data_IF_947142081319
#
_entry.id   IF_947142081319
#
_cell.length_a   1.000
_cell.length_b   1.000
_cell.length_c   1.000
_cell.angle_alpha   90.00
_cell.angle_beta   90.00
_cell.angle_gamma   90.00
#
_symmetry.space_group_name_H-M   'P 1'
#
loop_
_entity.id
_entity.type
_entity.pdbx_description
1 polymer ?
#
# COMPACT_ATOMS: atom_id res chain seq x y z
N UNK A 1 29.08 2.33 12.66
CA UNK A 1 27.88 3.50 12.79
C UNK A 1 26.36 2.22 12.44
N UNK A 2 25.61 1.82 13.61
CA UNK A 2 24.12 2.10 13.13
C UNK A 2 23.48 2.70 12.85
N UNK A 3 22.94 2.94 11.43
CA UNK A 3 21.97 4.36 10.94
C UNK A 3 20.35 3.58 11.60
N UNK A 4 19.96 4.27 13.01
CA UNK A 4 18.44 3.57 13.21
C UNK A 4 17.96 4.49 12.76
N UNK A 5 17.08 3.75 11.64
CA UNK A 5 15.64 4.53 10.55
C UNK A 5 15.07 4.79 11.65
N UNK A 6 14.86 6.25 12.00
CA UNK A 6 14.02 6.43 12.59
C UNK A 6 12.85 7.60 11.93
N UNK A 7 11.45 7.36 12.01
CA UNK A 7 10.54 7.82 11.47
C UNK A 7 9.91 9.29 12.68
N UNK A 8 10.37 10.31 12.54
CA UNK A 8 9.82 11.58 13.26
C UNK A 8 8.08 11.18 13.60
N UNK A 9 8.39 11.67 15.06
CA UNK A 9 6.81 12.05 15.46
C UNK A 9 5.73 12.40 14.70
N UNK A 10 4.69 12.41 14.05
CA UNK A 10 3.37 12.69 14.01
C UNK A 10 3.39 14.17 14.25
N UNK A 11 3.61 14.86 15.06
CA UNK A 11 3.03 15.41 16.18
C UNK A 11 3.99 17.49 15.61
N UNK A 12 5.74 16.59 14.81
CA UNK A 12 5.98 17.56 14.16
C UNK A 12 5.70 17.70 12.61
N UNK A 13 4.50 17.32 12.43
CA UNK A 13 3.90 17.60 11.02
C UNK A 13 3.67 19.30 10.82
N UNK A 14 4.12 19.50 9.56
CA UNK A 14 3.97 20.92 9.47
C UNK A 14 2.44 21.09 8.61
N UNK A 15 1.76 21.41 9.13
CA UNK A 15 0.23 21.57 9.11
C UNK A 15 0.45 22.69 8.01
N UNK A 16 -0.83 22.29 6.92
CA UNK A 16 -0.58 23.64 5.77
C UNK A 16 -0.14 23.59 4.82
N UNK A 17 1.30 22.58 4.45
CA UNK A 17 2.16 22.41 3.68
C UNK A 17 2.09 21.29 3.14
N UNK A 18 1.31 20.31 3.38
CA UNK A 18 0.93 19.20 2.71
C UNK A 18 0.63 19.69 0.95
N UNK A 19 0.80 18.92 -0.03
CA UNK A 19 0.41 18.53 -1.25
C UNK A 19 -0.39 17.52 -1.62
N UNK A 20 -1.01 17.65 -2.51
CA UNK A 20 -2.32 16.42 -2.99
C UNK A 20 -1.89 16.08 -4.50
N UNK A 21 -2.60 15.17 -4.85
CA UNK A 21 -2.32 14.01 -6.24
C UNK A 21 -4.00 14.05 -6.32
N UNK A 22 -4.62 14.49 -7.10
CA UNK A 22 -6.11 13.94 -7.78
C UNK A 22 -6.40 12.61 -9.03
N UNK A 23 -6.57 11.45 -8.34
CA UNK A 23 -6.65 10.75 -9.58
C UNK A 23 -8.52 10.67 -9.68
N UNK A 24 -8.12 10.79 -11.03
CA UNK A 24 -9.80 11.20 -11.95
C UNK A 24 -10.61 10.00 -11.89
N UNK A 25 -12.18 10.17 -11.89
CA UNK A 25 -12.75 9.26 -12.31
C UNK A 25 -12.42 8.61 -13.77
N UNK A 26 -12.97 7.23 -13.72
CA UNK A 26 -11.94 6.69 -15.20
C UNK A 26 -10.86 5.89 -14.70
N UNK A 27 -10.02 6.26 -13.76
CA UNK A 27 -8.36 5.58 -13.30
C UNK A 27 -9.18 4.35 -13.09
N UNK A 28 -7.94 3.48 -13.61
CA UNK A 28 -7.83 2.04 -13.71
C UNK A 28 -7.17 1.85 -12.58
N UNK A 29 -7.46 0.93 -11.41
CA UNK A 29 -6.47 0.17 -10.58
C UNK A 29 -6.47 -1.14 -9.95
N UNK A 30 -5.10 -1.51 -9.98
CA UNK A 30 -5.30 -3.28 -9.77
C UNK A 30 -4.88 -3.35 -8.21
N UNK A 31 -5.28 -4.33 -7.47
CA UNK A 31 -5.41 -4.74 -5.93
C UNK A 31 -5.26 -6.73 -6.19
N UNK A 32 -4.61 -6.56 -5.00
CA UNK A 32 -4.46 -8.02 -4.73
C UNK A 32 -4.94 -8.09 -2.86
N UNK A 33 -5.54 -8.93 -2.74
CA UNK A 33 -6.82 -9.53 -1.60
C UNK A 33 -6.75 -10.77 -0.91
N UNK A 34 -7.49 -11.10 0.31
CA UNK A 34 -7.45 -12.36 0.41
C UNK A 34 -9.03 -12.55 -0.27
N UNK A 35 -8.90 -13.72 -0.56
CA UNK A 35 -10.11 -14.16 -1.99
C UNK A 35 -11.77 -14.19 -0.61
N UNK A 36 -11.57 -14.25 0.02
CA UNK A 36 -12.54 -13.72 1.39
C UNK A 36 -13.44 -12.25 1.45
N UNK A 37 -13.06 -11.26 0.61
CA UNK A 37 -13.29 -10.33 0.87
C UNK A 37 -13.97 -9.75 -0.83
N UNK A 38 -14.45 -8.75 -0.89
CA UNK A 38 -14.92 -8.23 -2.46
C UNK A 38 -14.22 -7.16 -3.17
N UNK A 39 -13.85 -7.31 -4.76
CA UNK A 39 -13.10 -6.40 -5.37
C UNK A 39 -12.86 -4.69 -4.61
N UNK A 40 -14.12 -4.42 -4.00
CA UNK A 40 -13.99 -2.89 -3.92
C UNK A 40 -14.58 -3.18 -2.14
N UNK A 41 -14.27 -3.82 -1.43
CA UNK A 41 -14.34 -4.14 -0.07
C UNK A 41 -13.15 -3.30 0.40
N UNK A 42 -13.59 -2.37 1.51
CA UNK A 42 -12.58 -1.87 2.54
C UNK A 42 -12.54 -2.56 3.44
N UNK A 43 -11.62 -2.72 4.21
CA UNK A 43 -11.14 -3.33 5.37
C UNK A 43 -11.60 -2.64 6.49
N UNK A 44 -12.63 -3.16 7.43
CA UNK A 44 -12.61 -2.26 8.31
C UNK A 44 -12.76 -2.88 9.76
N UNK A 45 -12.80 -4.03 9.56
CA UNK A 45 -12.24 -4.77 10.78
C UNK A 45 -10.99 -4.35 12.05
N UNK A 46 -10.23 -3.09 11.66
CA UNK A 46 -9.08 -3.13 12.57
C UNK A 46 -7.65 -4.27 12.59
N UNK A 47 -7.73 -5.59 11.64
CA UNK A 47 -6.92 -6.02 11.60
C UNK A 47 -5.99 -6.25 10.85
N UNK A 48 -4.85 -6.90 10.75
CA UNK A 48 -4.01 -6.82 10.12
C UNK A 48 -2.85 -5.70 10.14
N UNK A 49 -1.77 -6.32 9.19
CA UNK A 49 -0.42 -5.27 9.51
C UNK A 49 0.00 -4.66 8.25
N UNK A 50 -0.03 -3.87 7.97
CA UNK A 50 0.45 -2.98 6.51
C UNK A 50 0.70 -1.40 7.02
N UNK A 51 1.34 -0.94 5.99
CA UNK A 51 2.63 0.43 6.08
C UNK A 51 1.22 1.40 7.14
N UNK A 52 -0.11 1.52 6.20
CA UNK A 52 -1.22 2.66 6.24
C UNK A 52 -1.87 2.02 7.03
N UNK A 53 -2.65 0.73 7.80
CA UNK A 53 -3.30 0.41 8.46
C UNK A 53 -3.38 -0.65 9.25
N UNK A 54 -3.87 -1.37 10.18
CA UNK A 54 -5.38 -0.31 10.63
C UNK A 54 -4.88 1.23 11.36
N UNK A 55 -6.52 2.31 10.89
CA UNK A 55 -5.47 2.99 11.28
C UNK A 55 -7.00 3.63 11.89
N UNK A 56 -7.03 4.21 12.98
CA UNK A 56 -8.56 5.07 13.83
C UNK A 56 -8.14 6.64 14.02
N UNK A 57 -9.48 6.64 14.44
CA UNK A 57 -9.79 8.20 14.72
C UNK A 57 -9.89 8.38 16.24
N UNK A 58 -9.35 9.39 16.66
CA UNK A 58 -9.75 10.16 18.42
C UNK A 58 -10.33 9.13 19.29
N UNK A 59 -11.62 8.86 18.45
CA UNK A 59 -13.05 7.80 19.44
C UNK A 59 -12.44 6.96 19.61
N UNK A 60 -11.35 6.33 18.96
CA UNK A 60 -10.89 4.69 19.08
C UNK A 60 -11.88 4.19 17.71
N UNK A 61 -12.90 4.78 16.89
CA UNK A 61 -13.29 3.85 15.96
C UNK A 61 -12.47 3.64 14.54
N UNK A 62 -12.26 2.36 13.80
CA UNK A 62 -11.84 2.05 13.05
C UNK A 62 -11.92 2.97 11.89
N UNK A 63 -11.06 3.56 11.16
CA UNK A 63 -11.29 3.86 9.63
C UNK A 63 -10.99 3.08 8.34
N UNK A 64 -11.84 2.58 8.06
CA UNK A 64 -11.82 1.85 6.73
C UNK A 64 -11.06 2.32 5.70
N UNK A 65 -9.65 0.94 5.18
CA UNK A 65 -8.63 1.58 4.18
C UNK A 65 -9.42 0.21 2.93
N UNK A 66 -8.48 0.66 2.13
CA UNK A 66 -8.61 0.04 0.69
C UNK A 66 -7.59 0.04 0.34
N UNK A 67 -6.68 -0.87 -0.30
CA UNK A 67 -5.38 -0.59 -0.90
C UNK A 67 -5.61 -0.57 -2.47
N UNK A 68 -4.98 -0.18 -3.74
CA UNK A 68 -4.79 -0.39 -4.68
C UNK A 68 -3.32 0.21 -5.14
N UNK A 69 -2.87 -0.26 -6.77
CA UNK A 69 -2.00 -0.49 -7.40
C UNK A 69 -2.17 0.50 -8.87
N UNK A 70 -1.23 1.22 -9.07
CA UNK A 70 -1.49 2.12 -10.75
C UNK A 70 -1.60 0.41 -11.40
N UNK A 71 -0.95 -0.60 -11.47
CA UNK A 71 -0.85 -2.12 -12.51
C UNK A 71 -1.06 -3.12 -11.99
N UNK A 72 -1.31 -3.78 -12.70
CA UNK A 72 -0.88 -5.58 -11.67
C UNK A 72 0.31 -5.91 -11.22
N UNK A 73 1.18 -5.27 -12.29
CA UNK A 73 2.48 -5.77 -11.38
C UNK A 73 2.92 -5.07 -10.18
N UNK A 74 2.69 -3.67 -10.23
CA UNK A 74 2.69 -3.21 -8.61
C UNK A 74 1.90 -3.72 -7.71
N UNK A 75 1.02 -4.17 -7.79
CA UNK A 75 0.24 -5.08 -6.87
C UNK A 75 0.47 -6.06 -6.60
N UNK A 76 1.19 -6.96 -7.59
CA UNK A 76 1.97 -8.40 -7.25
C UNK A 76 3.10 -7.81 -6.25
N UNK A 77 4.04 -6.94 -6.90
CA UNK A 77 5.48 -6.21 -5.82
C UNK A 77 5.35 -6.18 -4.62
N UNK A 78 4.05 -5.05 -3.93
CA UNK A 78 3.71 -4.92 -2.98
C UNK A 78 3.14 -6.07 -2.18
N UNK A 79 2.41 -6.76 -2.38
CA UNK A 79 1.92 -7.97 -1.88
C UNK A 79 2.66 -9.55 -1.82
N UNK A 80 3.03 -9.92 -3.20
CA UNK A 80 3.64 -11.31 -3.23
C UNK A 80 5.25 -11.25 -3.45
N UNK A 81 5.59 -10.65 -4.03
CA UNK A 81 7.55 -10.88 -4.86
C UNK A 81 7.86 -9.45 -3.73
N UNK A 82 7.41 -8.81 -2.71
CA UNK A 82 7.91 -7.74 -1.66
C UNK A 82 9.13 -8.61 -0.86
N UNK A 83 10.26 -7.71 -0.99
CA UNK A 83 11.11 -8.40 0.07
C UNK A 83 11.01 -8.81 1.57
N UNK A 84 11.14 -9.07 1.71
CA UNK A 84 10.49 -10.12 3.47
C UNK A 84 11.22 -8.81 4.24
N UNK A 85 10.74 -8.53 5.30
CA UNK A 85 11.39 -7.25 6.07
C UNK A 85 11.94 -8.01 7.15
N UNK A 86 11.99 -8.93 7.18
CA UNK A 86 12.45 -9.95 8.06
C UNK A 86 14.40 -10.13 7.81
N UNK A 87 14.35 -9.87 6.62
CA UNK A 87 15.69 -10.25 6.48
C UNK A 87 17.33 -8.64 6.23
N UNK A 88 16.53 -8.16 7.07
CA UNK A 88 17.60 -7.20 7.83
C UNK A 88 18.36 -7.13 8.94
N UNK A 89 18.96 -8.42 9.29
CA UNK A 89 19.94 -8.79 10.22
C UNK A 89 21.15 -8.37 9.69
N UNK A 90 22.05 -8.23 10.75
CA UNK A 90 23.16 -7.38 10.67
C UNK A 90 23.88 -7.93 9.97
N UNK A 91 23.99 -9.15 9.81
CA UNK A 91 24.95 -10.13 8.95
C UNK A 91 24.74 -11.05 7.87
N UNK A 92 23.66 -10.82 7.15
CA UNK A 92 23.00 -11.68 6.24
C UNK A 92 22.45 -10.66 4.68
N UNK A 93 23.52 -10.86 3.72
CA UNK A 93 22.91 -9.99 2.66
C UNK A 93 22.10 -10.67 2.32
N UNK A 94 21.11 -10.83 2.29
CA UNK A 94 19.61 -12.28 1.68
C UNK A 94 20.18 -12.09 0.02
N UNK A 95 20.58 -13.45 -0.26
CA UNK A 95 21.23 -13.37 -1.52
C UNK A 95 19.71 -14.04 -2.30
N UNK A 96 18.78 -14.37 -1.80
CA UNK A 96 17.48 -14.31 -3.22
C UNK A 96 15.85 -14.37 -2.18
N UNK A 97 15.38 -13.33 -3.09
CA UNK A 97 14.18 -13.52 -2.10
C UNK A 97 13.15 -14.32 -2.83
N UNK A 98 12.77 -15.84 -2.29
CA UNK A 98 11.93 -16.81 -2.03
C UNK A 98 10.43 -16.16 -2.09
N UNK A 99 9.82 -16.89 -2.91
CA UNK A 99 8.46 -16.86 -2.58
C UNK A 99 7.47 -18.46 -2.70
N UNK A 100 6.83 -18.14 -2.17
CA UNK A 100 6.11 -19.95 -2.28
C UNK A 100 4.64 -19.40 -2.83
N UNK A 101 4.17 -20.15 -3.83
CA UNK A 101 2.68 -19.75 -4.60
C UNK A 101 1.99 -20.28 -3.39
N UNK A 102 1.82 -21.56 -2.70
CA UNK A 102 0.94 -21.53 -1.82
C UNK A 102 0.63 -20.75 -0.64
N UNK A 103 1.94 -19.84 -0.25
CA UNK A 103 1.17 -18.59 0.56
C UNK A 103 0.08 -17.59 0.33
N UNK A 104 0.12 -17.73 -1.03
CA UNK A 104 -0.95 -16.67 -1.85
C UNK A 104 -2.16 -17.06 -2.38
N UNK A 105 -2.10 -18.96 -2.51
CA UNK A 105 -2.85 -19.46 -3.14
C UNK A 105 -4.61 -18.61 -2.78
N UNK A 106 -5.15 -17.88 -1.50
CA UNK A 106 -6.33 -17.82 -0.89
C UNK A 106 -6.30 -16.09 -1.32
N UNK A 107 -5.69 -15.40 -1.99
CA UNK A 107 -5.56 -14.24 -2.74
C UNK A 107 -6.24 -14.16 -4.08
N UNK A 108 -7.28 -13.23 -4.47
CA UNK A 108 -7.49 -12.70 -5.20
C UNK A 108 -7.24 -10.88 -5.71
N UNK A 109 -6.72 -11.37 -7.40
CA UNK A 109 -6.28 -10.13 -7.91
C UNK A 109 -7.64 -9.57 -8.30
N UNK A 110 -7.74 -8.05 -8.28
CA UNK A 110 -9.24 -7.39 -8.58
C UNK A 110 -8.68 -6.47 -9.65
N UNK A 111 -9.45 -5.82 -10.73
CA UNK A 111 -8.86 -4.69 -11.38
C UNK A 111 -10.34 -3.97 -11.26
N UNK A 112 -10.29 -2.91 -11.15
CA UNK A 112 -11.21 -1.67 -10.55
C UNK A 112 -10.81 -0.23 -11.23
N UNK A 113 -12.04 0.17 -11.01
CA UNK A 113 -12.24 1.83 -11.66
C UNK A 113 -12.65 2.69 -10.85
N UNK A 114 -12.31 4.17 -10.56
CA UNK A 114 -12.60 4.93 -9.88
C UNK A 114 -13.89 5.42 -10.39
N UNK A 115 -15.39 5.73 -10.01
CA UNK A 115 -15.95 5.69 -10.16
C UNK A 115 -16.02 7.75 -10.48
N UNK A 116 -15.69 8.18 -9.46
CA UNK A 116 -15.35 9.58 -9.15
C UNK A 116 -14.07 10.13 -9.04
N UNK A 117 -13.35 11.46 -9.12
CA UNK A 117 -12.08 11.74 -8.71
C UNK A 117 -11.88 11.77 -7.03
N UNK A 118 -10.68 11.31 -7.25
CA UNK A 118 -10.38 11.13 -5.22
C UNK A 118 -9.03 12.40 -5.29
N UNK A 119 -8.97 13.23 -4.04
CA UNK A 119 -7.72 14.10 -3.39
C UNK A 119 -6.92 12.99 -2.74
N UNK A 120 -6.02 13.08 -2.60
CA UNK A 120 -5.05 12.52 -1.87
C UNK A 120 -3.95 13.04 -1.57
N UNK A 121 -3.79 12.63 -0.38
CA UNK A 121 -2.14 13.22 0.12
C UNK A 121 -0.99 13.06 -0.61
N UNK A 122 -0.44 13.75 -0.86
CA UNK A 122 1.00 13.60 -1.61
C UNK A 122 2.09 12.84 -0.64
N UNK A 123 2.36 11.63 -0.50
CA UNK A 123 3.12 11.19 0.25
C UNK A 123 4.79 10.41 -0.54
N UNK A 124 5.09 11.09 -1.95
CA UNK A 124 6.06 10.85 -2.78
C UNK A 124 7.46 11.85 -1.56
N UNK A 125 8.65 11.58 -2.33
CA UNK A 125 10.01 12.12 -1.37
C UNK A 125 9.49 13.50 -1.15
N UNK A 126 8.92 13.94 -2.49
CA UNK A 126 8.89 15.50 -2.20
C UNK A 126 7.72 16.26 -1.50
N UNK A 127 6.66 15.29 -1.36
CA UNK A 127 5.22 15.41 -0.30
C UNK A 127 5.71 15.57 0.93
N UNK A 128 6.52 14.33 1.37
CA UNK A 128 6.70 13.53 2.72
C UNK A 128 8.01 15.35 3.11
N UNK A 129 8.78 15.57 2.43
CA UNK A 129 9.93 16.73 2.85
C UNK A 129 8.54 18.09 2.79
N UNK A 130 7.65 18.32 2.74
CA UNK A 130 6.71 19.19 2.56
C UNK A 130 6.21 19.26 4.41
N UNK A 131 5.64 18.19 4.55
CA UNK A 131 5.34 17.99 5.76
C UNK A 131 6.47 17.70 6.73
N UNK A 132 7.59 17.83 6.31
CA UNK A 132 8.45 17.79 7.71
C UNK A 132 9.23 16.56 7.89
N UNK A 133 9.20 15.84 6.76
CA UNK A 133 9.90 14.50 6.96
C UNK A 133 11.10 14.38 6.23
N UNK A 134 12.39 14.23 6.53
CA UNK A 134 13.23 14.47 5.41
C UNK A 134 13.63 12.77 5.00
N UNK A 135 13.32 12.17 3.56
CA UNK A 135 14.24 10.91 2.95
C UNK A 135 13.31 10.26 2.84
N UNK A 136 11.74 10.09 2.45
CA UNK A 136 10.80 9.27 1.83
C UNK A 136 10.57 8.21 3.21
N UNK A 137 10.84 8.57 4.55
CA UNK A 137 10.95 7.44 5.35
C UNK A 137 9.39 6.60 5.65
N UNK A 138 8.70 7.34 5.27
CA UNK A 138 7.53 6.77 5.96
C UNK A 138 7.03 5.18 4.61
N UNK A 139 7.59 5.04 3.31
CA UNK A 139 7.47 4.16 2.34
C UNK A 139 8.63 3.44 2.71
N UNK A 140 9.98 3.76 3.03
CA UNK A 140 10.92 3.03 2.80
C UNK A 140 11.46 2.19 3.84
N UNK A 141 10.58 2.58 5.30
CA UNK A 141 10.68 1.92 6.51
C UNK A 141 10.49 0.92 6.58
N UNK A 142 11.10 -0.31 7.43
CA UNK A 142 10.74 -1.38 7.28
C UNK A 142 9.76 -2.02 8.07
N UNK A 143 9.66 -3.33 8.33
CA UNK A 143 8.13 -3.73 9.12
C UNK A 143 7.79 -3.26 10.56
N UNK A 144 9.18 -2.87 11.20
CA UNK A 144 8.90 -2.80 12.29
C UNK A 144 8.52 -1.07 13.14
N UNK A 145 8.92 -0.45 11.75
CA UNK A 145 8.45 1.04 11.63
C UNK A 145 6.91 1.53 11.13
N UNK A 146 6.12 0.78 10.76
CA UNK A 146 4.77 0.67 10.72
C UNK A 146 3.95 1.41 11.59
N UNK A 147 3.88 1.05 12.92
CA UNK A 147 3.22 1.84 14.03
C UNK A 147 3.49 3.02 13.79
N UNK A 148 4.55 3.89 13.86
CA UNK A 148 4.89 4.79 13.76
C UNK A 148 4.09 5.56 12.03
N UNK A 149 4.22 4.47 11.17
CA UNK A 149 3.84 5.25 9.76
C UNK A 149 2.26 5.42 10.24
N UNK A 150 2.04 4.20 10.91
CA UNK A 150 -0.03 4.43 11.00
C UNK A 150 -0.15 5.86 11.77
N UNK A 151 0.92 5.93 12.68
CA UNK A 151 0.27 6.65 13.58
C UNK A 151 0.27 8.51 12.36
N UNK A 152 1.50 8.78 11.26
CA UNK A 152 1.40 9.43 10.44
C UNK A 152 0.26 9.69 9.53
N UNK A 153 -0.38 8.29 9.28
CA UNK A 153 -1.63 8.21 8.66
C UNK A 153 -2.69 8.62 9.06
N UNK A 154 -3.02 8.54 10.46
CA UNK A 154 -3.91 8.87 11.55
C UNK A 154 -4.06 10.62 11.96
N UNK A 155 -2.59 11.22 11.76
CA UNK A 155 -2.66 12.45 11.81
C UNK A 155 -2.76 12.69 10.35
N UNK A 156 -2.85 12.77 9.26
CA UNK A 156 -2.45 13.09 8.21
C UNK A 156 -4.08 13.23 7.94
N UNK A 157 -4.79 11.52 8.28
CA UNK A 157 -6.70 12.06 8.43
C UNK A 157 -6.76 12.81 9.23
N UNK A 158 -6.60 13.10 10.38
CA UNK A 158 -7.01 14.40 11.19
C UNK A 158 -6.77 15.71 10.94
N UNK A 159 -5.92 15.87 10.19
CA UNK A 159 -4.93 16.69 9.85
C UNK A 159 -5.78 17.73 8.51
N UNK A 160 -6.12 16.79 7.68
CA UNK A 160 -6.30 17.06 5.96
C UNK A 160 -7.50 16.48 6.02
N UNK A 161 -8.80 17.29 6.68
CA UNK A 161 -10.13 16.59 6.22
C UNK A 161 -9.98 16.34 4.67
N UNK A 162 -10.16 16.99 3.85
CA UNK A 162 -10.44 16.91 2.54
C UNK A 162 -9.83 15.33 1.51
N UNK A 163 -8.83 15.67 2.36
CA UNK A 163 -8.19 13.86 1.90
C UNK A 163 -9.22 12.98 1.74
N UNK A 164 -9.37 12.30 1.13
CA UNK A 164 -9.32 10.92 0.74
C UNK A 164 -8.80 9.83 1.14
N UNK A 165 -7.22 10.00 1.15
CA UNK A 165 -6.55 8.63 1.04
C UNK A 165 -4.81 9.70 1.00
N UNK A 166 -4.24 8.25 0.89
CA UNK A 166 -2.90 8.51 0.37
C UNK A 166 -2.63 8.16 -0.47
N UNK A 167 -1.29 9.02 -1.24
CA UNK A 167 -0.74 8.35 -2.54
C UNK A 167 0.83 8.65 -2.93
N UNK A 168 1.50 7.29 -2.48
CA UNK A 168 2.55 7.24 -2.57
C UNK A 168 3.02 6.36 -3.55
N UNK A 169 4.83 6.16 -4.18
CA UNK A 169 5.43 5.76 -4.95
C UNK A 169 5.81 4.36 -4.41
N UNK A 170 5.59 3.31 -5.64
CA UNK A 170 5.86 2.32 -4.53
C UNK A 170 7.20 1.96 -4.27
N UNK A 171 7.36 1.28 -3.16
CA UNK A 171 9.05 0.89 -3.04
C UNK A 171 9.60 -0.42 -3.71
N UNK A 172 8.32 -0.72 -4.19
CA UNK A 172 8.95 -2.35 -4.80
C UNK A 172 8.93 -2.34 -6.34
N UNK A 173 8.05 -1.22 -7.17
CA UNK A 173 8.05 -1.16 -8.62
C UNK A 173 7.97 0.60 -8.65
N UNK A 174 9.03 1.23 -8.28
CA UNK A 174 8.89 2.47 -8.80
C UNK A 174 9.27 2.43 -10.27
N UNK A 175 9.06 3.68 -10.67
CA UNK A 175 8.22 4.90 -10.70
C UNK A 175 6.12 4.82 -10.39
N UNK A 176 6.14 3.88 -10.43
CA UNK A 176 4.53 3.51 -10.39
C UNK A 176 4.26 3.57 -8.50
N UNK A 177 2.86 4.12 -8.88
CA UNK A 177 2.41 4.19 -7.37
C UNK A 177 1.94 3.39 -7.16
N UNK A 178 1.36 3.53 -5.74
CA UNK A 178 -0.03 2.64 -4.65
C UNK A 178 -0.83 3.87 -4.29
N UNK A 179 -2.00 3.54 -3.55
CA UNK A 179 -2.99 4.28 -3.07
C UNK A 179 -3.29 3.47 -1.66
N UNK A 180 -4.12 4.17 -0.70
CA UNK A 180 -4.68 3.56 0.34
C UNK A 180 -6.10 4.82 0.31
N UNK A 181 -7.04 4.60 0.39
CA UNK A 181 -8.14 5.23 0.36
C UNK A 181 -8.96 5.35 1.95
N UNK A 182 -9.15 6.16 2.54
CA UNK A 182 -10.06 5.95 3.80
C UNK A 182 -11.78 6.27 3.32
N UNK A 183 -12.22 4.96 3.90
CA UNK A 183 -13.42 4.64 3.62
C UNK A 183 -14.76 5.57 4.33
N UNK A 184 -14.50 6.20 5.28
CA UNK A 184 -15.34 7.25 6.17
C UNK A 184 -15.23 8.94 5.18
N UNK A 185 -14.30 8.83 3.81
CA UNK A 185 -14.14 9.90 3.36
C UNK A 185 -14.63 9.52 1.70
N UNK A 186 -14.97 8.86 1.13
CA UNK A 186 -15.25 8.06 0.17
C UNK A 186 -16.68 7.73 0.04
N UNK A 187 -17.75 7.84 -1.13
CA UNK A 187 -18.83 7.35 -0.85
C UNK A 187 -18.78 5.52 -1.52
N UNK A 188 -19.17 5.07 -0.66
CA UNK A 188 -19.41 3.54 -0.69
C UNK A 188 -19.34 2.77 -1.88
N UNK A 189 -19.77 3.66 -3.53
CA UNK A 189 -19.85 3.05 -4.45
C UNK A 189 -18.85 4.10 -5.21
N UNK A 190 -17.24 4.28 -4.41
CA UNK A 190 -16.27 4.96 -5.04
C UNK A 190 -15.38 4.30 -6.37
N UNK A 191 -15.87 2.97 -6.53
CA UNK A 191 -15.37 1.70 -6.88
C UNK A 191 -16.19 1.33 -7.68
N UNK A 192 -16.25 0.86 -9.12
CA UNK A 192 -16.45 -0.10 -10.16
C UNK A 192 -15.67 -1.12 -10.32
N UNK A 193 -15.96 -2.52 -9.78
CA UNK A 193 -15.66 -4.07 -9.81
C UNK A 193 -15.59 -4.10 -11.69
N UNK A 194 -14.04 -4.19 -12.56
CA UNK A 194 -14.35 -4.96 -13.39
C UNK A 194 -14.22 -6.23 -13.97
N UNK A 195 -12.77 -6.55 -13.04
CA UNK A 195 -12.81 -8.28 -13.08
C UNK A 195 -12.44 -8.71 -11.52
N UNK A 196 -12.29 -10.16 -11.61
CA UNK A 196 -11.25 -10.58 -10.32
C UNK A 196 -11.33 -12.24 -10.89
N UNK A 197 -10.28 -12.44 -10.36
CA UNK A 197 -9.38 -13.63 -10.79
C UNK A 197 -8.59 -14.03 -9.65
N UNK A 198 -8.75 -15.63 -8.99
CA UNK A 198 -7.97 -15.87 -8.31
C UNK A 198 -6.77 -15.95 -8.74
N UNK A 199 -5.55 -15.67 -7.55
CA UNK A 199 -4.10 -15.78 -7.86
C UNK A 199 -3.48 -17.36 -8.72
N UNK A 200 -4.26 -18.31 -8.05
CA UNK A 200 -4.19 -20.01 -8.17
C UNK A 200 -4.53 -19.85 -9.59
N UNK A 201 -5.77 -19.18 -10.15
CA UNK A 201 -5.74 -19.92 -11.65
C UNK A 201 -4.70 -19.86 -12.64
N UNK A 202 -4.25 -20.54 -13.39
CA UNK A 202 -3.04 -20.90 -14.44
C UNK A 202 -2.50 -19.11 -14.89
N UNK A 203 -3.37 -18.67 -15.52
CA UNK A 203 -3.28 -17.75 -16.22
C UNK A 203 -3.03 -16.27 -15.57
N UNK A 204 -3.27 -16.23 -14.15
CA UNK A 204 -2.71 -14.95 -13.21
C UNK A 204 -1.66 -15.75 -12.69
N UNK A 205 -1.42 -16.92 -12.14
CA UNK A 205 -0.46 -17.40 -11.81
C UNK A 205 1.45 -17.17 -12.45
N UNK A 206 0.63 -17.65 -14.23
CA UNK A 206 1.57 -17.45 -15.10
C UNK A 206 2.21 -16.22 -14.93
N UNK A 207 1.34 -15.30 -15.35
CA UNK A 207 1.62 -13.96 -15.29
C UNK A 207 2.96 -12.90 -14.03
N UNK A 208 2.23 -14.29 -13.11
CA UNK A 208 3.03 -13.39 -11.51
C UNK A 208 4.37 -14.02 -12.11
N UNK A 209 4.60 -15.57 -12.31
CA UNK A 209 5.84 -15.98 -12.99
C UNK A 209 6.70 -15.02 -13.56
N UNK A 210 6.14 -14.66 -14.46
CA UNK A 210 6.88 -13.98 -15.52
C UNK A 210 7.50 -12.69 -14.90
N UNK A 211 6.38 -12.05 -13.60
CA UNK A 211 6.98 -10.73 -13.43
C UNK A 211 7.99 -11.31 -12.34
N UNK A 212 7.66 -11.98 -11.82
CA UNK A 212 9.19 -12.26 -10.75
C UNK A 212 10.47 -12.95 -11.78
N UNK A 213 10.29 -13.81 -12.46
CA UNK A 213 11.71 -13.44 -13.27
C UNK A 213 11.90 -12.32 -14.14
N UNK A 214 11.14 -11.33 -14.29
CA UNK A 214 11.93 -10.27 -14.74
C UNK A 214 12.53 -9.40 -13.62
N UNK A 215 12.28 -9.67 -12.26
CA UNK A 215 12.91 -9.18 -11.32
C UNK A 215 14.55 -10.47 -10.89
N UNK A 216 14.25 -11.00 -11.11
CA UNK A 216 14.89 -12.08 -10.64
C UNK A 216 14.72 -12.59 -9.30
N UNK A 217 13.15 -12.58 -8.89
CA UNK A 217 12.51 -13.00 -7.93
C UNK A 217 12.80 -14.41 -7.89
N UNK A 218 13.23 -15.76 -7.01
CA UNK A 218 12.77 -17.01 -7.35
C UNK A 218 11.41 -17.35 -6.78
N UNK A 219 10.48 -17.36 -7.20
CA UNK A 219 9.24 -18.10 -7.37
C UNK A 219 8.91 -19.72 -7.45
N UNK A 220 8.87 -20.07 -6.00
CA UNK A 220 9.36 -21.92 -6.37
C UNK A 220 8.03 -22.41 -5.92
N UNK A 221 7.49 -23.14 -7.28
CA UNK A 221 6.61 -24.19 -6.81
C UNK A 221 6.93 -25.49 -6.09
N UNK A 222 6.03 -25.77 -4.50
CA UNK A 222 6.11 -26.83 -3.68
C UNK A 222 5.72 -27.82 -4.09
#
# INVERSE_FOLDING_TARGET
MKFTLTIPSPQAMKIGKETYVTLDAETELHRLHLSQFGATQFNNSGKGSARFSPIYKTDGSTIPTIYAAQSFETAVCEIILRCPDDLFSDDDIPSETIVFPSDFAHYSHSHIRLKKSVLLVDLTTAGQRKIGIDRNVLVTGPRFTYPDTRAWAEKIHAACPTAQGLYYTSLQNGPEYAIVLFGDRVPQDVFEGLSTRDVAQEECHDEICSIAESLSIDYIEV
#
